data_IF_990596108262
#
_entry.id   IF_990596108262
#
_cell.length_a   1.000
_cell.length_b   1.000
_cell.length_c   1.000
_cell.angle_alpha   90.00
_cell.angle_beta   90.00
_cell.angle_gamma   90.00
#
_symmetry.space_group_name_H-M   'P 1'
#
loop_
_entity.id
_entity.type
_entity.pdbx_description
1 polymer ?
#
# COMPACT_ATOMS: atom_id res chain seq x y z
N UNK A 1 9.09 0.63 -3.78
CA UNK A 1 9.05 -0.86 -2.78
C UNK A 1 9.70 -1.82 -4.36
N UNK A 2 11.01 -1.78 -4.05
CA UNK A 2 12.38 -2.73 -4.80
C UNK A 2 12.80 -4.07 -4.03
N UNK A 3 12.53 -3.73 -2.93
CA UNK A 3 13.36 -4.52 -1.70
C UNK A 3 12.65 -5.30 -0.51
N UNK A 4 10.97 -5.01 -0.67
CA UNK A 4 10.08 -5.35 0.69
C UNK A 4 8.97 -5.54 -0.48
N UNK A 5 8.63 -7.01 -0.26
CA UNK A 5 7.10 -7.25 -1.32
C UNK A 5 5.78 -6.37 -0.26
N UNK A 6 4.54 -6.56 -0.46
CA UNK A 6 3.50 -5.69 -0.31
C UNK A 6 3.37 -6.52 0.69
N UNK A 7 3.08 -7.71 1.05
CA UNK A 7 2.36 -8.95 2.45
C UNK A 7 2.99 -8.82 2.89
N UNK A 8 4.45 -8.27 3.43
CA UNK A 8 5.32 -7.81 4.14
C UNK A 8 4.91 -6.27 5.07
N UNK A 9 4.52 -5.33 4.24
CA UNK A 9 3.96 -4.22 4.68
C UNK A 9 2.99 -4.51 5.42
N UNK A 10 2.05 -5.43 4.49
CA UNK A 10 0.47 -5.27 5.18
C UNK A 10 0.40 -5.65 6.62
N UNK A 11 1.34 -6.66 6.77
CA UNK A 11 1.43 -8.01 7.92
C UNK A 11 1.69 -6.78 8.96
N UNK A 12 2.83 -5.52 8.89
CA UNK A 12 3.61 -4.76 9.35
C UNK A 12 2.21 -3.87 10.14
N UNK A 13 1.61 -3.33 8.84
CA UNK A 13 0.05 -2.75 9.10
C UNK A 13 -0.84 -3.00 10.19
N UNK A 14 -1.09 -4.23 10.33
CA UNK A 14 -1.97 -5.14 10.77
C UNK A 14 -1.25 -5.51 12.32
N UNK A 15 -0.42 -5.64 12.19
CA UNK A 15 0.65 -5.71 13.84
C UNK A 15 0.59 -4.57 14.55
N UNK A 16 -0.30 -4.73 15.38
CA UNK A 16 -0.48 -3.72 17.16
C UNK A 16 1.16 -3.35 17.45
N UNK A 17 0.84 -1.88 17.20
CA UNK A 17 1.94 -0.79 17.82
C UNK A 17 2.35 -1.37 19.30
N UNK A 18 3.68 -1.92 19.13
CA UNK A 18 4.68 -2.07 20.31
C UNK A 18 4.55 -0.86 21.90
N UNK A 19 4.71 0.00 21.88
CA UNK A 19 4.65 1.02 22.35
C UNK A 19 4.12 2.08 21.72
N UNK A 20 2.91 2.73 21.25
CA UNK A 20 2.50 3.71 20.55
C UNK A 20 0.72 3.65 20.86
N UNK A 21 0.23 4.85 20.49
CA UNK A 21 -1.33 4.74 20.23
C UNK A 21 -1.40 4.32 18.62
N UNK A 22 -0.03 4.99 17.52
CA UNK A 22 -0.53 4.59 16.27
C UNK A 22 0.43 3.98 15.56
N UNK A 23 0.31 3.30 14.88
CA UNK A 23 1.97 3.30 14.09
C UNK A 23 2.05 3.74 12.77
N UNK A 24 2.49 4.00 12.32
CA UNK A 24 3.03 4.98 11.21
C UNK A 24 3.39 3.86 9.93
N UNK A 25 3.05 3.48 8.68
CA UNK A 25 4.05 2.44 7.92
C UNK A 25 3.77 3.48 6.59
N UNK A 26 5.24 3.71 5.95
CA UNK A 26 5.43 4.19 5.30
C UNK A 26 5.69 3.56 3.67
N UNK A 27 5.28 3.31 3.01
CA UNK A 27 5.51 2.83 1.22
C UNK A 27 5.85 4.03 0.72
N UNK A 28 7.01 3.68 0.51
CA UNK A 28 7.91 4.47 -0.86
C UNK A 28 8.02 3.88 -2.08
N UNK A 29 8.12 4.81 -2.86
CA UNK A 29 8.00 3.94 -4.88
C UNK A 29 7.29 2.93 -5.09
N UNK A 30 5.94 3.09 -4.92
CA UNK A 30 4.77 2.26 -5.23
C UNK A 30 4.23 1.85 -6.31
N UNK A 31 5.56 1.26 -7.32
CA UNK A 31 5.45 1.50 -8.86
C UNK A 31 4.36 0.19 -9.30
N UNK A 32 3.66 -0.36 -8.39
CA UNK A 32 1.92 -1.16 -8.34
C UNK A 32 0.72 -0.08 -8.93
N UNK A 33 1.34 1.10 -8.68
CA UNK A 33 -0.03 2.43 -8.51
C UNK A 33 0.73 2.77 -10.55
N UNK A 34 1.71 2.84 -10.64
CA UNK A 34 2.31 3.39 -11.83
C UNK A 34 1.31 2.39 -13.04
N UNK A 35 1.40 2.81 -14.45
CA UNK A 35 0.72 1.76 -15.24
C UNK A 35 1.89 1.36 -15.97
N UNK A 36 3.29 1.84 -15.84
CA UNK A 36 4.11 1.14 -15.98
C UNK A 36 4.86 -0.35 -15.22
N UNK A 37 3.96 -1.42 -15.97
CA UNK A 37 4.62 -2.55 -15.97
C UNK A 37 6.07 -2.67 -16.10
N UNK A 38 7.17 -2.07 -15.05
CA UNK A 38 8.58 -2.31 -15.12
C UNK A 38 8.75 -3.92 -14.54
N UNK A 39 9.41 -4.75 -15.44
CA UNK A 39 9.83 -5.87 -14.72
C UNK A 39 10.73 -6.07 -13.45
N UNK A 40 10.11 -5.98 -12.46
CA UNK A 40 10.66 -6.18 -11.53
C UNK A 40 10.66 -7.42 -10.79
N UNK A 41 11.51 -7.98 -9.79
CA UNK A 41 11.98 -9.18 -9.38
C UNK A 41 11.18 -9.97 -8.41
N UNK A 42 10.31 -8.68 -7.92
CA UNK A 42 8.96 -9.28 -7.07
C UNK A 42 7.85 -8.56 -7.43
N UNK A 43 6.74 -10.08 -7.16
CA UNK A 43 5.38 -9.73 -7.92
C UNK A 43 4.72 -9.20 -6.67
N UNK A 44 3.90 -8.44 -6.65
CA UNK A 44 3.37 -7.51 -5.35
C UNK A 44 1.80 -7.70 -5.86
N UNK A 45 1.30 -8.26 -5.13
CA UNK A 45 -0.58 -9.06 -4.60
C UNK A 45 -1.25 -7.63 -4.90
N UNK A 46 -1.68 -7.07 -5.21
CA UNK A 46 -2.51 -5.85 -5.15
C UNK A 46 -3.47 -6.10 -4.40
N UNK A 47 -4.57 -7.49 -4.99
CA UNK A 47 -5.90 -7.83 -3.89
C UNK A 47 -5.59 -8.01 -2.17
N UNK A 48 -4.14 -7.98 -1.84
CA UNK A 48 -3.68 -7.71 -0.30
C UNK A 48 -3.99 -6.32 -0.07
N UNK A 49 -3.44 -5.51 -0.68
CA UNK A 49 -3.44 -3.81 -0.08
C UNK A 49 -5.24 -3.73 -0.56
N UNK A 50 -5.98 -4.43 -1.15
CA UNK A 50 -6.98 -4.05 -1.57
C UNK A 50 -8.00 -4.64 -0.52
N UNK A 51 -7.69 -5.66 0.17
CA UNK A 51 -8.63 -6.33 1.51
C UNK A 51 -8.15 -5.26 2.42
N UNK A 52 -7.01 -5.05 2.46
CA UNK A 52 -6.55 -4.10 3.81
C UNK A 52 -7.27 -2.63 3.71
N UNK A 53 -7.37 -1.78 2.71
CA UNK A 53 -8.03 -0.90 2.20
C UNK A 53 -9.76 -1.03 2.51
N UNK A 54 -10.09 -2.22 2.43
CA UNK A 54 -11.61 -2.34 2.93
C UNK A 54 -11.54 -2.52 4.66
N UNK A 55 -10.93 -3.04 5.16
CA UNK A 55 -10.85 -3.19 6.88
C UNK A 55 -9.26 -2.62 7.04
N UNK A 56 -9.03 -1.15 6.77
CA UNK A 56 -7.99 -1.07 7.82
C UNK A 56 -7.81 -1.19 9.24
N UNK A 57 -6.41 -1.26 9.78
CA UNK A 57 -5.82 -1.42 11.16
C UNK A 57 -6.47 0.54 11.41
N UNK A 58 -7.31 0.19 12.56
CA UNK A 58 -7.62 1.69 13.50
C UNK A 58 -6.41 2.49 13.69
N UNK A 59 -5.43 1.70 14.38
CA UNK A 59 -3.79 1.97 14.99
C UNK A 59 -3.09 2.18 14.03
N UNK A 60 -3.32 2.04 12.84
CA UNK A 60 -2.16 2.27 11.78
C UNK A 60 -2.36 3.27 10.83
N UNK A 61 -1.63 4.36 10.63
CA UNK A 61 -1.42 5.20 9.13
C UNK A 61 -0.47 4.79 8.44
N UNK A 62 -1.22 4.63 7.59
CA UNK A 62 -0.42 4.09 6.16
C UNK A 62 -0.07 5.10 5.19
N UNK A 63 0.87 5.42 4.56
CA UNK A 63 1.29 6.26 3.86
C UNK A 63 1.88 5.91 2.44
N UNK A 64 1.85 5.86 1.08
CA UNK A 64 2.12 5.79 -0.17
C UNK A 64 2.65 6.89 -0.56
N UNK A 65 4.17 6.46 -0.49
CA UNK A 65 4.84 7.96 -1.31
C UNK A 65 5.02 7.56 -2.63
N UNK A 66 4.31 7.97 -3.65
CA UNK A 66 4.38 8.03 -4.79
C UNK A 66 5.07 9.32 -5.45
N UNK A 67 6.60 9.36 -5.62
CA UNK A 67 7.04 10.65 -6.33
C UNK A 67 6.74 10.43 -7.94
N UNK A 68 5.55 9.85 -8.28
CA UNK A 68 5.18 9.55 -9.92
C UNK A 68 4.02 10.65 -10.29
N UNK A 69 4.29 11.71 -11.62
CA UNK A 69 3.32 12.43 -11.63
C UNK A 69 1.85 11.99 -12.60
N UNK A 70 1.84 10.83 -12.73
CA UNK A 70 0.77 10.21 -13.38
C UNK A 70 0.47 8.78 -12.19
N UNK A 71 -0.73 9.02 -11.49
CA UNK A 71 -1.37 7.95 -10.79
C UNK A 71 -2.80 7.87 -11.85
N UNK A 72 -2.26 6.37 -12.65
CA UNK A 72 -3.52 5.90 -13.02
C UNK A 72 -4.65 5.82 -12.64
N UNK A 73 -5.77 7.01 -13.31
CA UNK A 73 -6.68 7.30 -13.06
C UNK A 73 -8.12 5.91 -13.43
N UNK A 74 -7.35 4.89 -13.75
CA UNK A 74 -8.72 4.06 -14.02
C UNK A 74 -8.62 2.89 -12.99
N UNK A 75 -8.39 2.52 -12.10
CA UNK A 75 -8.46 2.08 -10.89
C UNK A 75 -9.82 2.63 -10.21
N UNK A 76 -10.82 2.44 -10.75
CA UNK A 76 -12.08 2.58 -10.63
C UNK A 76 -12.32 3.24 -8.67
N UNK A 77 -12.32 4.06 -8.72
CA UNK A 77 -12.96 4.84 -7.51
C UNK A 77 -14.52 4.34 -7.51
N UNK A 78 -14.92 3.29 -6.05
CA UNK A 78 -16.36 2.96 -6.26
C UNK A 78 -16.44 4.44 -5.57
N UNK A 79 -17.49 5.41 -5.95
CA UNK A 79 -18.53 6.17 -5.55
C UNK A 79 -19.36 5.13 -4.91
N UNK A 80 -20.15 5.54 -3.91
CA UNK A 80 -21.15 5.80 -3.36
C UNK A 80 -21.24 6.47 -1.75
N UNK A 81 -21.74 7.51 -1.33
CA UNK A 81 -22.66 7.85 -0.68
C UNK A 81 -22.52 7.10 0.63
#
# INVERSE_FOLDING_TARGET
MEEVPLEQAVTDAETFPFMGERRLVVIKNPYFLTAEKKKEKIEHELSVLEAYLEKPAPYTILVLLAPYEKLDERKKKSPNC
#
